data_IF_022814526226
#
_entry.id   IF_022814526226
#
_cell.length_a   1.000
_cell.length_b   1.000
_cell.length_c   1.000
_cell.angle_alpha   90.00
_cell.angle_beta   90.00
_cell.angle_gamma   90.00
#
_symmetry.space_group_name_H-M   'P 1'
#
loop_
_entity.id
_entity.type
_entity.pdbx_description
1 polymer ?
#
# COMPACT_ATOMS: atom_id res chain seq x y z
N UNK A 1 -37.26 13.80 -3.60
CA UNK A 1 -36.11 13.00 -3.50
C UNK A 1 -35.05 13.40 -4.08
N UNK A 2 -33.65 13.44 -3.77
CA UNK A 2 -32.56 14.45 -4.78
C UNK A 2 -31.72 13.16 -5.67
N UNK A 3 -31.26 13.29 -6.84
CA UNK A 3 -31.04 12.77 -7.39
C UNK A 3 -30.33 11.42 -6.53
N UNK A 4 -29.73 12.14 -5.48
CA UNK A 4 -28.53 11.21 -4.97
C UNK A 4 -29.15 9.97 -4.38
N UNK A 5 -30.43 9.99 -4.01
CA UNK A 5 -31.41 8.98 -3.10
C UNK A 5 -31.90 8.09 -4.50
N UNK A 6 -32.38 8.18 -5.80
CA UNK A 6 -32.58 7.46 -6.84
C UNK A 6 -31.57 6.90 -7.32
N UNK A 7 -30.47 7.87 -7.36
CA UNK A 7 -29.02 6.39 -7.57
C UNK A 7 -28.75 5.47 -7.53
N UNK A 8 -29.04 5.45 -5.51
CA UNK A 8 -28.39 4.73 -4.26
C UNK A 8 -29.49 3.22 -4.80
N UNK A 9 -31.03 3.59 -4.72
CA UNK A 9 -31.77 2.39 -5.33
C UNK A 9 -31.88 1.52 -6.21
N UNK A 10 -31.81 2.10 -7.54
CA UNK A 10 -30.84 1.34 -8.52
C UNK A 10 -30.08 0.58 -9.10
N UNK A 11 -29.76 -0.72 -9.19
CA UNK A 11 -28.68 -1.05 -8.89
C UNK A 11 -27.55 -0.77 -10.29
N UNK A 12 -28.49 -0.65 -11.33
CA UNK A 12 -27.77 -0.24 -12.92
C UNK A 12 -27.13 1.06 -12.74
N UNK A 13 -27.67 2.06 -12.09
CA UNK A 13 -27.38 3.46 -11.99
C UNK A 13 -26.04 3.51 -10.70
N UNK A 14 -26.58 2.82 -9.99
CA UNK A 14 -25.14 2.95 -8.83
C UNK A 14 -24.35 2.34 -9.49
N UNK A 15 -24.02 1.43 -10.41
CA UNK A 15 -22.80 0.55 -11.09
C UNK A 15 -22.29 1.68 -11.96
N UNK A 16 -23.18 2.46 -12.96
CA UNK A 16 -22.75 3.54 -13.81
C UNK A 16 -21.67 4.96 -13.35
N UNK A 17 -22.66 5.12 -12.32
CA UNK A 17 -21.96 6.07 -11.13
C UNK A 17 -20.48 5.60 -10.99
N UNK A 18 -20.94 4.72 -10.45
CA UNK A 18 -19.27 4.10 -9.46
C UNK A 18 -18.40 4.25 -11.03
N UNK A 19 -18.77 3.51 -12.23
CA UNK A 19 -17.87 3.34 -13.28
C UNK A 19 -17.36 4.69 -13.73
N UNK A 20 -18.28 5.25 -13.69
CA UNK A 20 -17.75 6.91 -14.00
C UNK A 20 -17.09 7.78 -13.27
N UNK A 21 -17.30 7.28 -11.93
CA UNK A 21 -16.52 8.13 -10.66
C UNK A 21 -14.81 7.50 -10.70
N UNK A 22 -14.56 6.16 -11.57
CA UNK A 22 -13.63 5.34 -11.47
C UNK A 22 -12.63 6.26 -12.09
N UNK A 23 -13.63 5.86 -13.37
CA UNK A 23 -13.31 6.31 -14.95
C UNK A 23 -12.53 8.03 -14.61
N UNK A 24 -12.83 9.14 -13.90
CA UNK A 24 -12.87 10.31 -13.58
C UNK A 24 -11.72 10.58 -12.70
N UNK A 25 -11.66 9.17 -11.59
CA UNK A 25 -10.63 9.59 -10.94
C UNK A 25 -9.41 9.11 -11.53
N UNK A 26 -9.44 7.94 -12.41
CA UNK A 26 -8.44 7.71 -13.31
C UNK A 26 -7.82 8.61 -14.31
N UNK A 27 -8.76 8.82 -15.13
CA UNK A 27 -8.50 10.04 -16.23
C UNK A 27 -7.59 11.47 -15.22
N UNK A 28 -8.19 11.67 -14.18
CA UNK A 28 -7.68 12.89 -13.65
C UNK A 28 -6.28 12.73 -13.12
N UNK A 29 -6.23 11.52 -12.42
CA UNK A 29 -4.49 10.75 -12.42
C UNK A 29 -3.42 10.60 -13.16
N UNK A 30 -4.03 10.47 -14.67
CA UNK A 30 -3.50 10.72 -16.04
C UNK A 30 -2.87 11.53 -16.55
N UNK A 31 -4.20 12.34 -16.39
CA UNK A 31 -3.86 13.69 -16.82
C UNK A 31 -2.77 14.48 -15.61
N UNK A 32 -2.42 14.52 -14.28
CA UNK A 32 -1.93 15.01 -13.17
C UNK A 32 -0.40 14.30 -13.51
N UNK A 33 -0.22 12.91 -13.67
CA UNK A 33 0.81 11.94 -14.33
C UNK A 33 1.37 13.19 -15.43
N UNK A 34 1.00 12.38 -16.52
CA UNK A 34 0.81 13.63 -17.37
C UNK A 34 1.39 15.18 -17.21
N UNK A 35 0.93 16.02 -17.25
CA UNK A 35 1.29 17.27 -16.44
C UNK A 35 2.55 17.29 -15.85
N UNK A 36 2.59 16.67 -15.00
CA UNK A 36 4.03 15.72 -13.76
C UNK A 36 4.96 15.98 -14.86
N UNK A 37 5.31 14.72 -15.59
CA UNK A 37 6.03 14.38 -16.75
C UNK A 37 6.83 15.80 -17.25
N UNK A 38 5.77 16.43 -17.81
CA UNK A 38 6.23 17.64 -18.63
C UNK A 38 6.60 18.55 -18.53
N UNK A 39 6.83 18.32 -16.92
CA UNK A 39 7.81 19.84 -15.82
C UNK A 39 8.68 19.14 -16.73
N UNK A 40 10.12 20.10 -16.97
CA UNK A 40 11.74 20.42 -17.23
C UNK A 40 12.32 19.84 -15.28
N UNK A 41 12.01 20.09 -14.61
CA UNK A 41 12.44 19.96 -13.36
C UNK A 41 11.44 19.53 -11.96
N UNK A 42 11.92 18.86 -11.49
CA UNK A 42 11.23 17.96 -10.16
C UNK A 42 10.81 19.25 -9.21
N UNK A 43 9.69 19.05 -8.52
CA UNK A 43 9.43 20.48 -7.77
C UNK A 43 10.02 20.01 -5.98
N UNK A 44 9.86 20.54 -5.54
CA UNK A 44 10.74 21.04 -4.13
C UNK A 44 12.04 20.05 -3.98
N UNK A 45 13.34 20.70 -5.64
CA UNK A 45 14.34 20.28 -5.25
C UNK A 45 15.13 21.54 -4.25
N UNK A 46 14.89 22.70 -4.63
CA UNK A 46 15.44 24.13 -3.71
C UNK A 46 14.96 24.00 -2.58
N UNK A 47 13.42 23.95 -2.37
CA UNK A 47 13.27 24.10 -1.17
C UNK A 47 12.07 23.02 -0.56
N UNK A 48 12.51 22.73 0.82
CA UNK A 48 11.44 21.70 1.43
C UNK A 48 9.89 22.07 1.45
N UNK A 49 9.26 21.07 1.20
CA UNK A 49 7.58 20.89 1.67
C UNK A 49 7.11 21.87 2.79
N UNK A 50 6.22 22.46 2.61
CA UNK A 50 5.52 23.29 4.10
C UNK A 50 5.23 21.53 4.71
N UNK A 51 4.79 20.72 4.20
CA UNK A 51 4.11 19.21 4.58
C UNK A 51 3.99 18.57 3.97
N UNK A 52 4.46 17.23 4.56
CA UNK A 52 4.27 15.51 3.98
C UNK A 52 3.44 14.73 4.34
N UNK A 53 3.08 14.19 3.80
CA UNK A 53 2.48 12.66 3.71
C UNK A 53 3.69 11.89 4.48
N UNK A 54 3.10 11.62 5.95
CA UNK A 54 4.04 10.23 6.86
C UNK A 54 4.18 9.07 7.01
N UNK A 55 4.57 7.75 6.16
CA UNK A 55 4.14 6.66 6.03
C UNK A 55 5.70 6.02 7.42
N UNK A 56 4.94 5.84 8.92
CA UNK A 56 5.76 5.23 9.46
C UNK A 56 5.17 3.46 9.29
N UNK A 57 6.62 2.58 9.65
CA UNK A 57 6.75 1.50 9.81
C UNK A 57 7.49 1.25 11.03
N UNK A 58 6.54 0.84 12.27
CA UNK A 58 7.07 0.62 13.63
C UNK A 58 7.89 -0.23 14.33
N UNK A 59 7.88 -1.80 13.47
CA UNK A 59 8.28 -2.37 13.18
C UNK A 59 8.15 -3.94 11.91
N UNK A 60 8.89 -4.32 11.32
CA UNK A 60 9.29 -5.11 10.90
C UNK A 60 8.29 -6.71 10.82
N UNK A 61 8.67 -6.64 12.55
CA UNK A 61 7.75 -7.96 13.06
C UNK A 61 6.15 -8.44 12.85
N UNK A 62 5.79 -9.68 12.24
CA UNK A 62 4.49 -9.91 12.03
C UNK A 62 4.20 -10.83 12.56
N UNK A 63 2.88 -11.51 13.09
CA UNK A 63 2.14 -12.67 13.22
C UNK A 63 2.25 -13.56 12.43
N UNK A 64 2.34 -12.51 10.65
CA UNK A 64 1.52 -13.75 9.91
C UNK A 64 2.72 -14.21 8.97
N UNK A 65 3.02 -15.33 7.77
CA UNK A 65 3.80 -15.51 6.94
C UNK A 65 2.99 -15.41 5.22
N UNK A 66 2.85 -14.77 5.44
CA UNK A 66 2.09 -14.46 3.84
C UNK A 66 2.46 -14.74 2.38
N UNK A 67 2.00 -15.46 1.45
CA UNK A 67 2.66 -15.59 0.41
C UNK A 67 3.05 -14.39 -0.10
N UNK A 68 2.85 -13.61 -0.21
CA UNK A 68 2.72 -12.51 -1.08
C UNK A 68 4.00 -11.69 -0.36
N UNK A 69 3.76 -11.60 1.23
CA UNK A 69 4.50 -10.19 1.46
C UNK A 69 5.96 -10.43 1.14
N UNK A 70 6.39 -9.18 0.83
CA UNK A 70 7.58 -8.86 0.01
C UNK A 70 8.64 -8.59 1.36
N UNK A 71 8.25 -8.11 2.50
CA UNK A 71 9.04 -8.11 3.57
C UNK A 71 9.48 -9.62 4.23
N UNK A 72 8.76 -10.91 3.53
CA UNK A 72 9.31 -11.95 4.30
C UNK A 72 10.82 -12.49 4.48
N UNK A 73 11.49 -12.29 3.57
CA UNK A 73 13.31 -12.82 3.17
C UNK A 73 13.76 -11.59 4.98
N UNK A 74 13.15 -10.57 5.32
CA UNK A 74 13.97 -9.43 5.45
C UNK A 74 13.12 -10.07 7.25
N UNK A 75 12.44 -10.35 7.68
CA UNK A 75 12.30 -10.76 8.81
C UNK A 75 12.83 -11.55 9.81
N UNK A 76 13.41 -12.51 8.96
CA UNK A 76 14.83 -13.42 9.62
C UNK A 76 15.51 -12.41 10.20
N UNK A 77 15.92 -11.20 9.48
CA UNK A 77 16.97 -10.44 9.91
C UNK A 77 16.16 -9.70 11.91
N UNK A 78 16.92 -10.29 12.68
CA UNK A 78 17.15 -9.28 13.88
C UNK A 78 17.24 -8.08 13.70
N UNK A 79 16.44 -7.05 13.42
CA UNK A 79 16.96 -5.68 13.45
C UNK A 79 16.47 -5.15 15.01
N UNK A 80 17.23 -4.11 15.41
CA UNK A 80 16.71 -3.25 16.55
C UNK A 80 15.62 -2.41 15.61
N UNK A 81 15.14 -2.18 17.14
CA UNK A 81 13.40 -1.11 16.93
C UNK A 81 13.84 -0.33 17.80
N UNK A 82 13.50 1.05 17.50
CA UNK A 82 13.55 2.66 17.74
C UNK A 82 12.29 2.30 19.57
N UNK A 83 13.04 2.30 20.69
CA UNK A 83 12.10 2.31 21.77
C UNK A 83 10.88 3.29 21.52
N UNK A 84 9.91 3.46 22.35
CA UNK A 84 8.77 4.30 22.56
C UNK A 84 9.28 6.00 22.71
N UNK A 85 10.47 6.32 23.42
CA UNK A 85 10.96 7.72 23.54
C UNK A 85 11.54 7.98 22.41
N UNK A 86 12.40 7.27 21.79
CA UNK A 86 13.33 7.48 20.46
C UNK A 86 12.34 7.94 19.42
N UNK A 87 11.09 7.25 19.40
CA UNK A 87 10.06 7.40 18.12
C UNK A 87 8.94 8.28 18.15
N UNK A 88 8.80 8.38 19.90
CA UNK A 88 8.57 10.49 19.89
C UNK A 88 9.26 11.25 19.93
N UNK A 89 10.53 11.05 20.30
CA UNK A 89 11.32 12.38 19.71
C UNK A 89 11.52 12.96 18.50
N UNK A 90 11.06 11.46 17.56
CA UNK A 90 11.38 11.96 16.15
C UNK A 90 9.72 12.23 15.83
N UNK A 91 8.89 11.70 16.36
CA UNK A 91 7.23 12.20 16.16
C UNK A 91 7.54 13.92 16.28
N UNK A 92 8.02 14.15 17.64
CA UNK A 92 8.35 15.52 18.00
C UNK A 92 8.93 16.51 16.97
N UNK A 93 9.64 16.13 16.11
CA UNK A 93 10.27 17.01 15.06
C UNK A 93 9.74 16.82 13.89
N UNK A 94 8.66 15.91 13.90
CA UNK A 94 7.77 15.73 12.76
C UNK A 94 6.77 16.25 12.58
N UNK A 95 6.23 17.08 13.79
CA UNK A 95 4.60 17.15 14.11
C UNK A 95 4.27 18.50 13.28
N UNK A 96 5.21 19.72 13.14
CA UNK A 96 5.16 20.83 12.81
C UNK A 96 4.86 20.72 11.05
N UNK A 97 5.64 19.37 10.50
CA UNK A 97 5.55 19.03 9.21
C UNK A 97 4.51 17.96 9.16
N UNK A 98 3.95 17.50 9.54
CA UNK A 98 2.61 16.37 9.18
C UNK A 98 1.56 16.92 9.19
N UNK A 99 1.38 16.12 7.98
CA UNK A 99 -0.39 16.70 6.67
C UNK A 99 -1.02 15.34 7.90
N UNK A 100 -0.39 14.15 7.36
CA UNK A 100 -1.18 12.66 7.51
C UNK A 100 0.10 11.87 8.16
N UNK A 101 -0.53 10.81 8.85
CA UNK A 101 0.38 9.51 8.96
C UNK A 101 -0.54 7.69 9.18
N UNK A 102 0.35 7.48 8.22
CA UNK A 102 0.23 6.04 7.90
C UNK A 102 0.98 5.25 8.38
N UNK A 103 0.62 4.79 9.27
CA UNK A 103 1.05 3.40 10.58
C UNK A 103 1.31 1.81 10.13
N UNK A 104 2.10 1.36 9.38
CA UNK A 104 2.07 0.20 8.76
C UNK A 104 3.31 -0.32 8.59
N UNK A 105 3.79 -1.57 8.46
CA UNK A 105 5.01 -1.67 8.66
C UNK A 105 4.94 -3.56 8.40
N UNK A 106 5.54 -4.61 9.57
CA UNK A 106 5.04 -5.92 9.57
C UNK A 106 3.90 -6.47 10.29
N UNK A 107 2.85 -5.89 11.04
CA UNK A 107 2.08 -5.92 11.70
C UNK A 107 1.87 -4.94 13.33
N UNK A 108 1.85 -3.60 13.38
CA UNK A 108 1.79 -2.68 13.72
C UNK A 108 1.44 -2.85 15.50
N UNK A 109 0.17 -3.77 15.46
CA UNK A 109 -0.35 -4.34 16.64
C UNK A 109 0.55 -5.29 17.54
N UNK A 110 1.67 -5.85 16.74
CA UNK A 110 2.83 -6.92 17.97
C UNK A 110 3.52 -5.86 18.60
N UNK A 111 3.84 -4.74 18.27
CA UNK A 111 3.88 -3.87 19.32
C UNK A 111 2.92 -3.05 20.58
N UNK A 112 3.62 -3.22 21.60
CA UNK A 112 2.79 -3.05 22.95
C UNK A 112 2.42 -1.43 22.98
N UNK A 113 3.46 -0.52 22.86
CA UNK A 113 3.36 0.53 23.02
C UNK A 113 2.86 1.39 21.25
N UNK A 114 2.29 0.33 20.35
CA UNK A 114 1.59 0.94 19.22
C UNK A 114 0.72 1.99 19.20
N UNK A 115 -0.31 2.28 20.45
CA UNK A 115 -1.35 2.95 21.14
C UNK A 115 -0.88 4.29 21.35
N UNK A 116 0.07 4.48 21.80
CA UNK A 116 0.76 5.75 22.34
C UNK A 116 1.32 6.29 21.56
N UNK A 117 2.15 5.35 20.35
CA UNK A 117 2.75 6.27 19.30
C UNK A 117 1.34 6.78 18.49
N UNK A 118 0.41 5.78 18.58
CA UNK A 118 -1.15 6.70 17.70
C UNK A 118 -1.47 7.86 18.31
N UNK A 119 -1.71 7.82 19.65
CA UNK A 119 -1.94 8.58 20.40
C UNK A 119 -1.26 9.96 20.78
N UNK A 120 -0.35 10.10 20.34
CA UNK A 120 0.63 11.34 20.06
C UNK A 120 0.07 11.73 18.41
N UNK A 121 -0.18 11.39 17.68
CA UNK A 121 -0.95 11.92 16.59
C UNK A 121 -2.26 12.35 16.19
N UNK A 122 -2.87 11.74 17.55
CA UNK A 122 -4.67 11.86 17.79
C UNK A 122 -4.35 13.05 18.48
N UNK A 123 -3.93 13.31 19.29
CA UNK A 123 -3.73 14.86 20.27
C UNK A 123 -3.00 16.00 19.19
N UNK A 124 -2.02 15.72 17.90
CA UNK A 124 -1.93 16.74 17.61
C UNK A 124 -2.94 17.04 16.97
N UNK A 125 -4.40 16.55 16.18
CA UNK A 125 -4.97 16.43 15.96
C UNK A 125 -5.17 15.75 14.36
N UNK A 126 -4.03 14.85 14.01
CA UNK A 126 -3.22 14.64 12.62
C UNK A 126 -4.82 13.61 12.29
N UNK A 127 -4.68 13.49 11.08
CA UNK A 127 -5.08 12.44 10.19
C UNK A 127 -4.43 10.95 10.17
N UNK A 128 -5.00 10.24 11.11
CA UNK A 128 -4.32 8.70 11.07
C UNK A 128 -4.76 7.42 10.45
N UNK A 129 -3.94 7.09 9.58
CA UNK A 129 -4.30 6.02 8.42
C UNK A 129 -3.88 4.50 9.65
N UNK A 130 -4.70 3.82 9.69
CA UNK A 130 -3.55 2.58 10.76
C UNK A 130 -4.08 1.11 9.68
N UNK A 131 -3.25 0.32 8.80
CA UNK A 131 -3.04 -0.44 8.39
C UNK A 131 -2.81 -1.60 8.86
N UNK A 132 -3.44 -2.71 8.96
CA UNK A 132 -2.80 -3.88 9.76
C UNK A 132 -3.69 -5.14 9.38
N UNK A 133 -3.44 -5.93 10.35
CA UNK A 133 -4.02 -7.44 9.46
C UNK A 133 -5.04 -7.92 10.59
N UNK A 134 -5.36 -6.76 11.64
CA UNK A 134 -6.48 -7.08 12.80
C UNK A 134 -6.68 -8.27 13.08
N UNK A 135 -5.91 -10.05 13.41
CA UNK A 135 -5.55 -10.55 13.97
C UNK A 135 -5.11 -10.40 15.16
N UNK A 136 -4.70 -9.22 15.34
CA UNK A 136 -4.38 -9.33 17.29
C UNK A 136 -4.58 -8.06 17.82
N UNK A 137 -6.47 -7.69 17.39
CA UNK A 137 -7.30 -6.83 17.94
C UNK A 137 -7.79 -7.47 18.81
N UNK A 138 -7.40 -7.18 20.11
CA UNK A 138 -8.52 -7.88 21.24
C UNK A 138 -9.68 -7.39 22.25
N UNK A 139 -10.16 -7.27 23.07
CA UNK A 139 -10.71 -6.37 24.01
C UNK A 139 -10.00 -5.13 24.32
N UNK A 140 -8.94 -5.50 25.22
CA UNK A 140 -7.81 -4.69 25.69
C UNK A 140 -7.49 -3.64 24.57
N UNK A 141 -6.80 -4.10 22.80
CA UNK A 141 -6.66 -3.19 22.30
C UNK A 141 -7.88 -2.40 21.38
N UNK A 142 -8.58 -2.83 21.63
CA UNK A 142 -10.29 -2.42 20.98
C UNK A 142 -10.25 -1.06 21.93
N UNK A 143 -10.37 -1.52 23.65
CA UNK A 143 -10.63 0.02 24.17
C UNK A 143 -9.59 1.54 23.67
N UNK A 144 -8.21 1.20 23.57
CA UNK A 144 -7.53 2.14 23.19
C UNK A 144 -8.52 2.40 21.58
N UNK A 145 -8.37 1.97 20.62
CA UNK A 145 -9.14 2.49 19.65
C UNK A 145 -10.58 3.23 19.92
N UNK A 146 -11.14 2.87 21.08
CA UNK A 146 -12.30 3.94 21.50
C UNK A 146 -12.05 4.97 21.76
N UNK A 147 -10.97 5.80 22.25
CA UNK A 147 -10.75 6.54 22.36
C UNK A 147 -9.40 7.67 21.81
N UNK A 148 -9.57 6.98 20.63
CA UNK A 148 -8.39 7.99 19.28
C UNK A 148 -9.67 8.07 18.36
N UNK A 149 -9.59 9.69 18.08
CA UNK A 149 -10.76 10.45 17.14
C UNK A 149 -10.22 10.45 15.94
N UNK A 150 -9.29 10.18 15.59
CA UNK A 150 -8.39 10.77 14.41
C UNK A 150 -7.70 9.97 13.65
N UNK A 151 -7.97 8.90 14.04
CA UNK A 151 -8.39 7.23 13.07
C UNK A 151 -9.23 7.53 11.77
N UNK A 152 -8.79 8.01 10.62
CA UNK A 152 -9.93 8.47 9.88
C UNK A 152 -9.91 7.05 8.87
N UNK A 153 -9.43 5.92 8.58
CA UNK A 153 -9.17 4.84 8.05
C UNK A 153 -8.62 3.64 9.08
N UNK A 154 -9.19 2.47 8.34
CA UNK A 154 -8.21 0.94 9.00
C UNK A 154 -8.39 0.08 7.59
N UNK A 155 -7.00 -0.01 6.87
CA UNK A 155 -6.96 -0.83 6.07
C UNK A 155 -6.33 -2.10 7.02
N UNK A 156 -7.40 -2.93 6.17
CA UNK A 156 -6.89 -4.72 6.17
C UNK A 156 -7.21 -5.33 5.03
N UNK A 157 -7.14 -6.73 5.12
CA UNK A 157 -6.64 -7.47 3.78
C UNK A 157 -7.99 -8.40 4.46
N UNK A 158 -8.04 -9.17 3.04
CA UNK A 158 -9.23 -10.23 3.15
C UNK A 158 -8.83 -11.01 1.54
N UNK A 159 -8.24 -11.95 1.31
CA UNK A 159 -7.95 -12.75 0.24
C UNK A 159 -8.79 -13.79 -0.53
N UNK A 160 -10.16 -14.22 -0.02
CA UNK A 160 -10.70 -15.35 0.04
C UNK A 160 -11.86 -15.64 0.85
N UNK A 161 -12.51 -16.41 0.67
CA UNK A 161 -13.47 -17.27 1.35
C UNK A 161 -12.33 -17.76 2.76
N UNK A 162 -12.93 -18.69 4.06
CA UNK A 162 -12.11 -18.77 4.98
C UNK A 162 -10.52 -19.72 4.29
N UNK A 163 -10.50 -20.95 4.40
CA UNK A 163 -9.61 -21.76 3.56
C UNK A 163 -8.58 -20.66 3.07
N UNK A 164 -8.99 -20.86 2.33
CA UNK A 164 -8.14 -19.39 1.01
C UNK A 164 -7.36 -18.21 1.62
N UNK A 165 -7.61 -17.33 2.62
CA UNK A 165 -7.51 -16.77 3.13
C UNK A 165 -6.64 -17.06 4.21
N UNK A 166 -6.81 -17.96 4.91
CA UNK A 166 -5.90 -18.37 6.23
C UNK A 166 -4.26 -18.90 5.08
N UNK A 167 -4.68 -19.92 3.73
CA UNK A 167 -4.06 -20.27 3.48
C UNK A 167 -2.90 -18.80 2.67
N UNK A 168 -3.55 -18.44 2.01
CA UNK A 168 -2.64 -17.10 1.46
C UNK A 168 -1.77 -15.91 2.66
N UNK A 169 -2.94 -15.94 4.18
CA UNK A 169 -2.15 -15.57 5.12
C UNK A 169 -1.07 -16.21 6.01
N UNK A 170 -0.94 -17.69 5.18
CA UNK A 170 0.24 -18.50 6.22
C UNK A 170 0.03 -18.72 7.55
N UNK A 171 -1.54 -19.03 8.16
CA UNK A 171 -1.40 -18.89 9.42
C UNK A 171 -2.98 -19.45 9.63
N UNK A 172 -3.29 -20.48 10.34
CA UNK A 172 -4.63 -20.93 10.28
C UNK A 172 -5.75 -20.44 11.77
N UNK A 173 -6.88 -20.15 11.26
CA UNK A 173 -7.41 -19.12 11.83
C UNK A 173 -7.64 -17.62 11.92
N UNK A 174 -6.76 -17.23 10.65
CA UNK A 174 -6.43 -15.66 10.96
C UNK A 174 -7.96 -14.93 10.15
N UNK A 175 -8.42 -16.16 9.71
CA UNK A 175 -10.13 -15.61 8.73
C UNK A 175 -10.75 -15.04 9.83
N UNK A 176 -10.80 -16.16 10.92
CA UNK A 176 -12.10 -16.38 11.94
C UNK A 176 -11.53 -14.89 13.18
N UNK A 177 -10.16 -14.91 13.29
CA UNK A 177 -9.90 -13.62 14.29
C UNK A 177 -9.80 -12.34 13.09
N UNK A 178 -9.52 -12.35 12.30
CA UNK A 178 -10.11 -11.17 11.65
C UNK A 178 -11.24 -10.81 11.08
N UNK A 179 -12.83 -11.70 11.42
CA UNK A 179 -13.73 -11.13 11.52
C UNK A 179 -14.48 -11.08 12.73
N UNK A 180 -13.84 -11.86 14.07
CA UNK A 180 -14.15 -11.05 15.51
C UNK A 180 -13.44 -9.65 15.44
N UNK A 181 -12.41 -9.36 14.88
CA UNK A 181 -12.35 -7.69 15.19
C UNK A 181 -12.89 -6.85 14.01
N UNK A 182 -13.42 -7.50 13.40
CA UNK A 182 -14.64 -6.43 12.39
C UNK A 182 -15.76 -6.59 13.15
N UNK A 183 -16.20 -7.19 13.72
CA UNK A 183 -17.54 -7.35 14.81
C UNK A 183 -17.20 -6.09 16.10
N UNK A 184 -15.96 -6.41 16.68
CA UNK A 184 -15.51 -5.60 17.65
C UNK A 184 -15.69 -4.08 17.46
N UNK A 185 -14.89 -3.82 16.05
CA UNK A 185 -14.57 -2.50 15.49
C UNK A 185 -16.11 -1.97 15.21
N UNK A 186 -17.01 -2.66 14.38
CA UNK A 186 -18.38 -2.33 14.09
C UNK A 186 -19.14 -1.81 15.48
N UNK A 187 -18.92 -2.68 16.49
CA UNK A 187 -19.54 -2.52 17.74
C UNK A 187 -18.78 -1.02 18.73
N UNK A 188 -17.79 -1.07 18.46
CA UNK A 188 -17.04 -0.02 19.17
C UNK A 188 -17.03 1.44 18.56
N UNK A 189 -16.65 1.35 17.17
CA UNK A 189 -16.27 2.58 16.45
C UNK A 189 -17.03 2.61 15.06
N UNK A 190 -18.33 2.43 14.90
CA UNK A 190 -19.05 2.05 13.85
C UNK A 190 -18.65 3.50 12.46
N UNK A 191 -18.23 4.24 12.80
CA UNK A 191 -17.72 5.53 12.32
C UNK A 191 -16.34 5.58 11.70
N UNK A 192 -15.69 4.61 11.99
CA UNK A 192 -14.19 4.19 11.52
C UNK A 192 -14.89 3.58 10.30
N UNK A 193 -14.58 4.05 8.97
CA UNK A 193 -13.89 3.25 7.85
C UNK A 193 -13.54 1.73 7.39
N UNK A 194 -13.62 0.75 7.09
CA UNK A 194 -12.95 -0.08 7.10
C UNK A 194 -12.59 -0.49 5.59
N UNK A 195 -11.22 -0.41 5.14
CA UNK A 195 -11.06 -0.33 3.82
C UNK A 195 -10.27 -1.68 3.26
N UNK A 196 -10.85 -2.57 2.94
CA UNK A 196 -10.01 -3.74 2.64
C UNK A 196 -9.74 -4.09 1.46
N UNK A 197 -8.46 -4.69 1.23
CA UNK A 197 -7.55 -5.31 0.15
C UNK A 197 -7.20 -6.63 0.11
N UNK A 198 -7.51 -7.57 -1.09
CA UNK A 198 -7.54 -8.69 -1.59
C UNK A 198 -6.10 -8.71 -2.49
N UNK A 199 -4.53 -9.39 -2.39
CA UNK A 199 -4.10 -9.54 -3.30
C UNK A 199 -4.41 -10.89 -4.14
N UNK A 200 -4.82 -10.15 -5.85
CA UNK A 200 -4.88 -11.03 -6.77
C UNK A 200 -3.25 -11.86 -6.86
N UNK A 201 -3.54 -13.12 -6.24
CA UNK A 201 -2.25 -14.05 -6.97
C UNK A 201 -2.99 -15.04 -8.00
N UNK A 202 -2.76 -14.75 -9.52
CA UNK A 202 -3.22 -15.05 -10.33
C UNK A 202 -2.90 -16.77 -10.53
N UNK A 203 -2.06 -17.29 -9.90
CA UNK A 203 -2.16 -18.74 -10.03
C UNK A 203 -2.86 -19.77 -8.80
N UNK A 204 -3.21 -18.75 -7.87
CA UNK A 204 -3.85 -19.39 -6.49
C UNK A 204 -5.25 -19.15 -6.11
N UNK A 205 -5.48 -17.46 -6.36
CA UNK A 205 -6.99 -17.04 -6.08
C UNK A 205 -7.96 -16.49 -6.96
N UNK A 206 -6.98 -16.50 -7.93
CA UNK A 206 -8.06 -15.70 -9.18
C UNK A 206 -9.79 -16.08 -9.29
N UNK A 207 -9.73 -17.65 -8.96
CA UNK A 207 -10.93 -18.17 -9.20
C UNK A 207 -11.72 -18.20 -7.77
N UNK A 208 -11.06 -18.06 -6.79
CA UNK A 208 -12.00 -17.23 -5.60
C UNK A 208 -12.21 -16.31 -5.46
N UNK A 209 -11.91 -15.14 -6.27
CA UNK A 209 -12.88 -14.02 -6.07
C UNK A 209 -14.43 -13.77 -5.94
N UNK A 210 -15.01 -14.75 -6.68
CA UNK A 210 -16.35 -15.05 -6.85
C UNK A 210 -17.22 -15.26 -5.05
N UNK A 211 -16.41 -16.43 -4.73
CA UNK A 211 -16.90 -16.56 -3.18
C UNK A 211 -16.05 -15.69 -2.14
N UNK A 212 -15.19 -14.77 -2.36
CA UNK A 212 -14.40 -13.75 -1.74
C UNK A 212 -15.78 -12.87 -1.64
N UNK A 213 -16.46 -12.24 -2.73
CA UNK A 213 -17.49 -11.09 -2.43
C UNK A 213 -18.76 -11.95 -2.08
N UNK A 214 -19.00 -12.85 -1.98
CA UNK A 214 -19.76 -13.51 -1.02
C UNK A 214 -19.80 -13.32 0.64
N UNK A 215 -18.30 -13.70 0.87
CA UNK A 215 -17.48 -13.09 2.37
C UNK A 215 -17.75 -12.05 2.57
N UNK A 216 -17.37 -11.46 1.53
CA UNK A 216 -17.29 -9.90 1.88
C UNK A 216 -19.09 -9.31 2.32
N UNK A 217 -19.91 -10.14 1.19
CA UNK A 217 -21.21 -9.15 2.12
C UNK A 217 -22.01 -10.19 3.04
N UNK A 218 -21.47 -11.39 3.24
CA UNK A 218 -21.17 -11.91 5.12
C UNK A 218 -21.15 -11.26 5.66
N UNK A 219 -19.92 -10.35 5.59
CA UNK A 219 -19.13 -9.39 6.85
C UNK A 219 -19.65 -7.80 6.85
N UNK A 220 -20.38 -7.98 5.73
CA UNK A 220 -21.43 -6.42 5.83
C UNK A 220 -20.03 -5.78 4.97
N UNK A 221 -19.02 -6.25 4.32
CA UNK A 221 -18.21 -5.12 3.39
C UNK A 221 -18.76 -4.67 1.97
N UNK A 222 -18.40 -3.31 1.89
CA UNK A 222 -19.41 -2.94 0.79
C UNK A 222 -18.39 -2.71 -0.61
N UNK A 223 -17.02 -2.87 -0.03
CA UNK A 223 -15.96 -2.38 -1.41
C UNK A 223 -14.56 -3.04 -0.59
N UNK A 224 -14.45 -4.30 -1.98
CA UNK A 224 -12.96 -4.39 -1.64
C UNK A 224 -12.43 -4.15 -3.05
N UNK A 225 -10.79 -3.79 -2.64
CA UNK A 225 -9.83 -3.47 -3.51
C UNK A 225 -8.79 -4.19 -3.92
N UNK A 226 -8.98 -4.97 -5.17
CA UNK A 226 -8.17 -6.33 -5.47
C UNK A 226 -6.54 -5.52 -5.97
N UNK A 227 -5.66 -5.80 -5.14
CA UNK A 227 -4.50 -5.43 -5.40
C UNK A 227 -3.74 -6.47 -6.30
N UNK A 228 -3.09 -5.76 -7.45
CA UNK A 228 -1.70 -6.98 -8.37
C UNK A 228 -1.21 -7.44 -7.58
N UNK A 229 -0.86 -8.33 -7.70
CA UNK A 229 0.24 -9.22 -6.90
C UNK A 229 2.12 -8.31 -7.42
N UNK A 230 2.61 -7.38 -6.55
CA UNK A 230 4.30 -6.85 -6.90
C UNK A 230 5.09 -8.74 -7.02
N UNK A 231 5.42 -8.10 -8.38
CA UNK A 231 6.00 -9.72 -8.70
C UNK A 231 6.96 -9.07 -9.62
N UNK A 232 8.65 -9.45 -9.36
CA UNK A 232 9.92 -9.17 -9.58
C UNK A 232 10.90 -10.43 -10.27
N UNK A 233 10.64 -10.07 -11.71
CA UNK A 233 11.94 -11.05 -12.50
C UNK A 233 13.08 -10.68 -11.69
N UNK A 234 14.10 -11.67 -11.81
CA UNK A 234 15.57 -12.03 -11.50
C UNK A 234 16.28 -10.94 -12.54
N UNK A 235 15.96 -10.34 -13.51
CA UNK A 235 16.66 -9.58 -14.69
C UNK A 235 16.01 -8.30 -13.93
N UNK A 236 14.89 -8.06 -14.16
CA UNK A 236 14.28 -6.63 -13.12
C UNK A 236 15.18 -6.21 -12.00
N UNK A 237 15.21 -7.30 -10.81
CA UNK A 237 16.12 -7.22 -9.73
C UNK A 237 17.92 -7.04 -10.25
N UNK A 238 18.26 -7.27 -11.43
CA UNK A 238 19.17 -7.50 -11.45
C UNK A 238 20.32 -5.95 -12.28
N UNK A 239 19.18 -5.46 -13.15
CA UNK A 239 19.36 -4.24 -13.98
C UNK A 239 18.99 -3.65 -12.69
N UNK A 240 18.37 -3.16 -12.13
CA UNK A 240 18.10 -2.04 -10.57
C UNK A 240 19.80 -2.24 -9.90
N UNK A 241 19.77 -3.54 -9.49
CA UNK A 241 21.44 -3.36 -9.15
C UNK A 241 22.33 -2.51 -9.32
N UNK A 242 22.26 -2.87 -11.02
CA UNK A 242 23.33 -2.55 -11.81
C UNK A 242 23.34 -0.64 -11.90
N UNK A 243 21.88 -0.78 -11.61
CA UNK A 243 21.66 1.20 -11.61
C UNK A 243 22.18 1.85 -10.68
N UNK A 244 22.21 1.25 -9.17
CA UNK A 244 22.45 1.16 -7.99
C UNK A 244 24.35 1.36 -7.63
N UNK A 245 24.86 0.10 -8.38
CA UNK A 245 25.85 0.35 -8.53
C UNK A 245 26.45 1.38 -9.41
N UNK A 246 26.33 1.14 -10.68
CA UNK A 246 26.73 2.02 -11.61
C UNK A 246 26.57 3.65 -11.71
N UNK A 247 25.48 3.99 -11.18
CA UNK A 247 25.19 5.41 -11.56
C UNK A 247 25.04 5.85 -10.36
N UNK A 248 24.61 5.52 -9.11
CA UNK A 248 24.21 6.06 -7.93
C UNK A 248 25.99 5.57 -6.85
N UNK A 249 26.44 4.30 -7.12
CA UNK A 249 27.83 4.31 -6.68
C UNK A 249 27.34 3.52 -5.37
N UNK A 250 26.26 3.04 -4.94
CA UNK A 250 25.85 1.80 -4.14
C UNK A 250 26.64 0.75 -3.66
N UNK A 251 26.81 0.60 -2.49
CA UNK A 251 27.25 -1.06 -2.28
C UNK A 251 26.40 -2.03 -2.23
N UNK A 252 26.60 -3.25 -1.94
CA UNK A 252 25.16 -3.99 -1.55
C UNK A 252 24.57 -4.28 -0.09
N UNK A 253 25.73 -3.38 1.02
CA UNK A 253 25.74 -3.32 2.12
C UNK A 253 24.75 -2.06 2.27
N UNK A 254 24.60 -1.68 1.94
CA UNK A 254 24.44 0.21 1.74
C UNK A 254 22.24 0.02 1.61
N UNK A 255 21.93 -1.45 0.54
CA UNK A 255 20.55 -0.98 0.30
C UNK A 255 20.13 -2.37 0.46
N UNK A 256 19.04 -2.45 0.50
CA UNK A 256 18.23 -3.71 0.34
C UNK A 256 16.99 -3.75 -0.65
N UNK A 257 16.92 -4.81 -1.25
CA UNK A 257 15.74 -5.15 -2.18
C UNK A 257 14.67 -5.96 -1.33
N UNK A 258 13.74 -5.50 -1.07
CA UNK A 258 12.55 -6.44 -0.48
C UNK A 258 11.67 -6.85 -1.61
N UNK A 259 12.25 -7.91 -1.82
CA UNK A 259 11.30 -8.44 -3.35
C UNK A 259 11.30 -10.09 -3.45
N UNK A 260 10.36 -10.46 -3.57
CA UNK A 260 10.30 -11.89 -3.77
C UNK A 260 10.43 -12.25 -5.13
N UNK A 261 11.45 -13.00 -5.44
CA UNK A 261 11.90 -13.75 -6.49
C UNK A 261 10.87 -14.46 -6.85
N UNK A 262 10.20 -14.11 -7.77
CA UNK A 262 9.17 -15.23 -8.37
C UNK A 262 9.36 -15.14 -10.14
N UNK A 263 10.01 -16.33 -10.93
CA UNK A 263 9.71 -16.08 -12.18
C UNK A 263 8.31 -15.70 -12.72
N UNK A 264 8.05 -14.88 -13.08
CA UNK A 264 6.62 -14.58 -13.59
C UNK A 264 5.38 -15.35 -14.85
N UNK A 265 5.74 -16.55 -13.84
CA UNK A 265 5.67 -17.78 -14.55
C UNK A 265 4.16 -18.10 -15.38
N UNK A 266 3.57 -16.56 -14.61
CA UNK A 266 2.04 -16.44 -15.26
C UNK A 266 2.07 -15.88 -16.75
N UNK A 267 3.34 -15.58 -17.50
CA UNK A 267 2.98 -14.86 -18.78
C UNK A 267 2.67 -16.44 -19.88
N UNK A 268 2.87 -17.45 -19.48
CA UNK A 268 2.72 -18.61 -20.00
C UNK A 268 1.17 -18.88 -19.97
N UNK A 269 0.54 -18.97 -18.60
CA UNK A 269 -0.34 -19.71 -18.08
C UNK A 269 -1.76 -18.91 -18.38
N UNK A 270 -1.96 -17.81 -18.31
CA UNK A 270 -3.16 -16.79 -18.78
C UNK A 270 -2.55 -15.79 -19.94
N UNK A 271 -4.16 -15.74 -20.69
CA UNK A 271 -3.75 -14.26 -21.52
C UNK A 271 -4.03 -13.20 -20.91
N UNK A 272 -3.75 -11.86 -21.99
CA UNK A 272 -4.24 -10.53 -20.91
C UNK A 272 -5.52 -10.55 -21.27
N UNK A 273 -6.36 -11.06 -22.28
CA UNK A 273 -7.62 -11.19 -22.76
C UNK A 273 -8.35 -12.48 -21.45
N UNK A 274 -7.95 -13.01 -21.56
CA UNK A 274 -8.23 -14.25 -20.74
C UNK A 274 -8.52 -13.26 -19.43
N UNK A 275 -7.77 -12.84 -18.80
CA UNK A 275 -7.69 -12.13 -17.23
C UNK A 275 -8.59 -11.40 -17.25
N UNK A 276 -8.37 -10.49 -18.37
CA UNK A 276 -9.09 -9.42 -18.33
C UNK A 276 -10.93 -9.28 -18.10
N UNK A 277 -10.95 -10.54 -19.14
CA UNK A 277 -12.70 -11.34 -19.36
C UNK A 277 -12.56 -11.78 -17.54
N UNK A 278 -12.19 -12.42 -16.88
CA UNK A 278 -11.97 -13.19 -15.44
C UNK A 278 -12.44 -12.18 -14.80
N UNK A 279 -11.62 -10.87 -14.70
CA UNK A 279 -11.93 -9.94 -13.67
C UNK A 279 -13.21 -8.88 -14.12
N UNK A 280 -13.12 -8.84 -15.74
CA UNK A 280 -14.14 -8.33 -15.79
C UNK A 280 -15.75 -9.16 -14.95
N UNK A 281 -15.75 -10.23 -15.38
CA UNK A 281 -17.08 -11.51 -14.90
C UNK A 281 -16.94 -11.25 -12.66
N UNK A 282 -15.67 -11.05 -12.53
CA UNK A 282 -15.62 -10.63 -11.30
C UNK A 282 -16.54 -9.19 -10.61
N UNK A 283 -15.54 -8.34 -11.41
CA UNK A 283 -16.25 -6.81 -10.77
C UNK A 283 -17.63 -6.95 -10.98
N UNK A 284 -18.44 -7.97 -12.07
CA UNK A 284 -19.83 -7.64 -12.31
C UNK A 284 -20.81 -8.52 -11.87
N UNK A 285 -20.11 -9.23 -10.85
CA UNK A 285 -20.64 -10.30 -10.17
C UNK A 285 -20.83 -9.78 -8.69
N UNK A 286 -19.42 -9.17 -8.35
CA UNK A 286 -19.58 -7.85 -7.11
C UNK A 286 -20.66 -7.08 -7.45
N UNK A 287 -20.87 -6.24 -8.23
CA UNK A 287 -22.32 -5.28 -8.17
C UNK A 287 -23.41 -5.98 -8.05
N UNK A 288 -23.53 -6.93 -8.68
CA UNK A 288 -24.84 -8.58 -8.37
C UNK A 288 -24.85 -8.73 -7.14
N UNK A 289 -23.79 -8.43 -6.47
CA UNK A 289 -24.08 -8.72 -4.90
C UNK A 289 -24.01 -7.55 -4.34
N UNK A 290 -23.97 -6.15 -4.53
CA UNK A 290 -23.55 -4.69 -3.65
C UNK A 290 -22.43 -4.68 -2.99
N UNK A 291 -21.59 -5.63 -3.98
CA UNK A 291 -19.70 -5.14 -3.52
C UNK A 291 -19.59 -4.71 -4.14
N UNK A 292 -18.40 -3.70 -4.49
CA UNK A 292 -18.30 -3.00 -5.01
C UNK A 292 -16.66 -3.43 -5.19
N UNK A 293 -15.84 -3.79 -6.44
CA UNK A 293 -14.67 -4.51 -6.79
C UNK A 293 -13.85 -2.99 -7.42
N UNK A 294 -12.86 -2.85 -7.09
CA UNK A 294 -12.16 -1.88 -7.34
C UNK A 294 -10.60 -3.23 -7.83
N UNK A 295 -10.23 -2.69 -9.04
CA UNK A 295 -8.28 -2.42 -8.83
C UNK A 295 -7.44 -1.62 -8.99
N UNK A 296 -6.71 -2.41 -8.12
CA UNK A 296 -5.47 -1.81 -7.66
C UNK A 296 -3.49 -2.10 -8.00
N UNK A 297 -3.04 -1.25 -8.78
CA UNK A 297 -3.70 -0.05 -9.60
C UNK A 297 -4.72 -0.13 -11.01
N UNK A 298 -5.62 0.62 -10.85
CA UNK A 298 -6.44 0.32 -11.91
C UNK A 298 -5.37 0.56 -13.15
N UNK A 299 -4.41 1.41 -13.62
CA UNK A 299 -3.49 1.52 -14.88
C UNK A 299 -3.07 -0.15 -15.20
N UNK A 300 -3.33 -1.08 -14.04
CA UNK A 300 -2.46 -2.25 -14.77
C UNK A 300 -4.04 -2.96 -15.29
N UNK A 301 -5.34 -2.98 -15.01
CA UNK A 301 -6.48 -3.61 -15.44
C UNK A 301 -6.58 -2.98 -16.93
N UNK A 302 -6.33 -1.90 -17.12
CA UNK A 302 -6.09 -1.57 -18.87
C UNK A 302 -4.97 -1.50 -19.21
N UNK A 303 -4.15 -2.18 -18.92
CA UNK A 303 -2.70 -2.90 -19.38
C UNK A 303 -2.13 -4.21 -19.04
N UNK A 304 -2.82 -5.11 -18.98
CA UNK A 304 -2.64 -6.33 -18.68
C UNK A 304 -1.38 -7.29 -19.50
N UNK A 305 -0.71 -6.62 -21.05
CA UNK A 305 -0.19 -6.82 -21.30
C UNK A 305 1.12 -6.51 -21.28
N UNK A 306 1.28 -5.04 -20.31
CA UNK A 306 2.40 -4.70 -19.50
C UNK A 306 2.86 -4.93 -18.39
N UNK A 307 1.53 -5.33 -17.81
CA UNK A 307 1.39 -6.06 -16.31
C UNK A 307 2.14 -7.70 -16.10
N UNK A 308 1.83 -8.18 -17.14
CA UNK A 308 2.46 -9.00 -17.30
C UNK A 308 3.40 -9.79 -18.00
N UNK A 309 3.95 -8.65 -18.48
CA UNK A 309 5.41 -8.40 -19.27
C UNK A 309 5.91 -8.61 -20.67
N UNK A 310 4.20 -8.99 -21.30
CA UNK A 310 4.68 -9.36 -23.04
C UNK A 310 4.79 -7.72 -23.75
N UNK A 311 4.55 -6.82 -23.22
CA UNK A 311 5.11 -5.05 -23.28
C UNK A 311 5.75 -4.25 -22.46
N UNK A 312 7.04 -4.12 -23.36
CA UNK A 312 7.65 -3.60 -22.14
C UNK A 312 7.50 -1.61 -22.04
N UNK A 313 7.42 -1.11 -21.30
CA UNK A 313 7.06 0.37 -20.90
C UNK A 313 7.58 0.80 -19.86
N UNK A 314 7.60 2.33 -20.03
CA UNK A 314 8.24 2.50 -18.53
C UNK A 314 7.31 2.69 -17.37
N UNK A 315 7.76 2.90 -16.23
CA UNK A 315 6.85 3.02 -14.82
C UNK A 315 7.04 4.14 -14.20
N UNK A 316 6.01 5.33 -13.98
CA UNK A 316 6.22 6.20 -13.10
C UNK A 316 5.71 6.47 -11.88
N UNK A 317 6.59 6.18 -11.03
CA UNK A 317 6.41 6.14 -9.51
C UNK A 317 5.58 7.20 -9.38
N UNK A 318 4.27 7.28 -8.29
CA UNK A 318 3.16 8.03 -7.87
C UNK A 318 3.68 8.50 -6.53
N UNK A 319 4.46 8.36 -6.09
CA UNK A 319 4.96 9.01 -4.91
C UNK A 319 5.84 10.24 -5.11
N UNK A 320 6.15 10.39 -6.43
CA UNK A 320 6.49 11.58 -6.94
C UNK A 320 5.87 12.58 -7.13
N UNK A 321 4.14 12.52 -6.81
CA UNK A 321 3.29 13.22 -7.15
C UNK A 321 3.23 14.45 -5.74
N UNK A 322 3.63 13.69 -4.56
CA UNK A 322 2.98 14.82 -3.24
C UNK A 322 4.35 14.14 -2.88
N UNK A 323 5.23 15.33 -1.74
CA UNK A 323 5.87 14.68 -1.12
C UNK A 323 5.47 13.82 0.42
N UNK A 324 5.76 12.59 0.69
CA UNK A 324 6.40 11.57 1.08
C UNK A 324 7.03 11.25 2.63
N UNK A 325 7.39 11.13 3.31
CA UNK A 325 8.05 10.82 3.74
C UNK A 325 7.97 9.11 4.36
N UNK A 326 9.02 8.09 4.08
CA UNK A 326 8.65 6.90 4.43
C UNK A 326 9.87 6.48 5.41
N UNK A 327 9.35 6.32 6.67
CA UNK A 327 9.63 6.15 7.53
C UNK A 327 10.25 4.61 8.34
N UNK A 328 11.21 3.86 8.70
CA UNK A 328 11.37 2.57 8.87
C UNK A 328 11.42 2.19 10.74
N UNK A 329 11.87 1.20 10.91
CA UNK A 329 11.33 0.80 12.48
C UNK A 329 12.83 1.34 13.21
N UNK A 330 13.81 1.47 11.99
CA UNK A 330 15.11 2.37 12.97
C UNK A 330 15.18 3.87 13.01
N UNK A 331 14.27 4.70 12.32
CA UNK A 331 14.28 6.00 12.19
C UNK A 331 15.16 6.75 10.98
N UNK A 332 14.88 5.70 9.85
CA UNK A 332 15.50 5.80 8.95
C UNK A 332 14.85 6.36 7.66
N UNK A 333 14.47 7.71 7.35
CA UNK A 333 13.51 7.84 6.16
C UNK A 333 14.49 6.69 4.51
N UNK A 334 13.15 5.94 4.27
CA UNK A 334 13.59 5.36 3.36
C UNK A 334 12.57 5.90 2.01
N UNK A 335 13.15 5.38 0.73
CA UNK A 335 12.07 5.67 -0.48
C UNK A 335 10.97 4.93 -0.43
N UNK A 336 10.60 3.94 -0.77
CA UNK A 336 9.78 2.73 -0.40
C UNK A 336 9.98 1.42 0.34
N UNK A 337 8.88 0.69 0.59
CA UNK A 337 9.07 -0.59 1.62
C UNK A 337 10.03 -1.96 -0.21
N UNK A 338 10.26 -1.31 -0.56
CA UNK A 338 11.09 -2.45 -1.61
C UNK A 338 12.32 -1.86 -1.85
N UNK A 339 12.60 -0.64 -2.10
CA UNK A 339 14.15 -0.41 -1.53
C UNK A 339 14.40 0.20 -0.55
N UNK A 340 14.95 -0.34 0.15
CA UNK A 340 15.47 -0.06 1.76
C UNK A 340 16.93 0.61 1.67
N UNK A 341 17.05 1.74 1.16
CA UNK A 341 18.46 2.27 1.24
C UNK A 341 17.83 3.52 2.68
N UNK A 342 19.04 3.73 3.37
CA UNK A 342 18.38 4.66 4.71
C UNK A 342 19.17 6.36 3.86
N UNK A 343 18.28 7.60 3.72
CA UNK A 343 19.18 8.78 3.08
C UNK A 343 18.96 9.50 4.24
N UNK A 344 18.92 8.75 5.47
CA UNK A 344 19.25 9.88 6.60
C UNK A 344 18.73 9.27 7.96
N UNK A 345 19.02 9.62 9.06
CA UNK A 345 18.36 9.13 10.19
C UNK A 345 17.54 10.03 10.68
N UNK A 346 16.28 9.87 11.22
CA UNK A 346 15.50 11.04 11.78
C UNK A 346 15.81 11.58 13.56
N UNK A 347 16.54 10.32 14.02
CA UNK A 347 17.41 10.60 15.08
C UNK A 347 18.38 11.99 15.31
N UNK A 348 19.48 11.90 13.88
CA UNK A 348 20.37 13.15 14.00
C UNK A 348 20.13 14.33 13.12
N UNK A 349 19.19 14.13 12.11
CA UNK A 349 18.72 14.83 11.08
C UNK A 349 17.50 15.12 10.94
N UNK A 350 17.15 16.43 10.62
CA UNK A 350 15.45 16.80 10.50
C UNK A 350 14.96 16.66 9.24
N UNK A 351 13.82 15.90 9.20
CA UNK A 351 13.39 15.76 7.79
C UNK A 351 13.31 16.46 6.77
N UNK A 352 13.64 18.45 7.11
CA UNK A 352 14.48 18.97 5.45
C UNK A 352 15.42 18.92 5.27
N UNK A 353 16.81 18.64 5.82
CA UNK A 353 18.06 18.15 6.13
C UNK A 353 17.93 16.81 5.20
N UNK A 354 17.05 16.18 5.38
CA UNK A 354 16.90 14.55 4.48
C UNK A 354 16.41 14.61 3.12
N UNK A 355 15.63 15.66 3.23
CA UNK A 355 14.66 15.76 1.83
C UNK A 355 15.22 16.83 0.72
N UNK A 356 16.39 17.78 1.34
CA UNK A 356 16.67 17.70 0.42
C UNK A 356 18.52 17.79 0.53
N UNK A 357 18.99 16.42 0.82
CA UNK A 357 20.42 16.04 0.75
C UNK A 357 20.22 15.68 -0.83
N UNK A 358 21.06 15.76 -0.95
CA UNK A 358 21.87 15.39 -2.46
C UNK A 358 21.91 14.28 -2.78
N UNK A 359 21.87 13.33 -2.51
CA UNK A 359 21.51 11.44 -2.54
C UNK A 359 20.55 11.59 -2.87
N UNK A 360 19.37 11.72 -1.69
CA UNK A 360 17.99 11.88 -1.25
C UNK A 360 17.39 12.56 -2.85
N UNK A 361 18.06 13.80 -3.62
CA UNK A 361 17.18 14.66 -4.78
C UNK A 361 17.81 13.62 -5.83
N UNK A 362 19.67 13.44 -6.27
CA UNK A 362 19.61 12.68 -7.28
C UNK A 362 18.88 11.31 -7.23
N UNK A 363 18.45 10.89 -6.17
CA UNK A 363 17.66 9.37 -6.65
C UNK A 363 16.13 9.21 -6.98
N UNK A 364 15.58 11.09 -6.47
CA UNK A 364 14.50 11.45 -6.67
C UNK A 364 13.97 11.65 -8.33
N UNK A 365 14.99 12.57 -8.65
CA UNK A 365 15.70 13.24 -10.17
C UNK A 365 15.48 11.80 -11.08
N UNK A 366 16.44 10.90 -10.71
CA UNK A 366 16.36 9.33 -11.58
C UNK A 366 15.38 8.70 -11.77
N UNK A 367 14.64 8.91 -10.57
CA UNK A 367 13.07 8.13 -10.50
C UNK A 367 12.05 8.54 -11.94
N UNK A 368 12.49 10.64 -11.32
CA UNK A 368 11.22 11.27 -12.47
C UNK A 368 11.71 11.09 -13.82
N UNK A 369 12.97 10.90 -14.04
CA UNK A 369 13.46 11.42 -15.58
C UNK A 369 13.44 9.86 -16.10
N UNK A 370 13.96 8.63 -15.27
CA UNK A 370 14.18 7.13 -16.14
C UNK A 370 13.31 6.23 -15.49
N UNK A 371 12.80 6.38 -14.20
CA UNK A 371 12.10 5.30 -13.05
C UNK A 371 12.94 3.97 -12.99
N UNK A 372 13.32 3.10 -11.98
CA UNK A 372 13.85 1.95 -12.31
C UNK A 372 13.29 0.36 -12.38
N UNK A 373 14.02 -0.79 -13.34
CA UNK A 373 12.97 -1.44 -13.64
C UNK A 373 12.23 -2.52 -12.67
N UNK A 374 12.87 -2.96 -11.63
CA UNK A 374 12.03 -2.94 -10.30
C UNK A 374 11.02 -2.22 -10.26
N UNK A 375 10.40 -0.99 -10.38
CA UNK A 375 9.31 -0.30 -10.28
C UNK A 375 8.25 -0.53 -11.13
N UNK A 376 8.46 -1.34 -11.94
CA UNK A 376 7.68 -2.34 -13.44
C UNK A 376 6.30 -2.21 -12.99
N UNK A 377 6.07 -3.81 -12.02
CA UNK A 377 5.02 -3.91 -11.13
C UNK A 377 4.68 -3.26 -10.01
N UNK A 378 5.10 -2.60 -9.64
CA UNK A 378 4.76 -2.12 -7.99
C UNK A 378 3.49 -1.33 -8.06
N UNK A 379 3.00 -1.26 -7.08
CA UNK A 379 1.34 -0.93 -6.38
C UNK A 379 1.71 0.51 -6.40
N UNK A 380 2.56 1.18 -6.79
CA UNK A 380 2.61 2.56 -6.87
C UNK A 380 2.97 3.21 -8.28
N UNK A 381 3.11 2.00 -9.47
CA UNK A 381 3.30 2.14 -10.87
C UNK A 381 2.67 2.51 -11.49
N UNK A 382 2.37 3.47 -12.43
CA UNK A 382 1.54 3.91 -13.56
C UNK A 382 2.50 3.74 -14.92
N UNK A 383 2.06 2.64 -15.72
CA UNK A 383 2.67 2.66 -17.00
C UNK A 383 2.27 4.27 -17.91
N UNK A 384 3.46 4.84 -18.20
CA UNK A 384 3.49 5.84 -19.22
C UNK A 384 3.75 5.47 -20.75
N UNK A 385 3.08 6.39 -21.54
CA UNK A 385 3.66 6.40 -22.90
C UNK A 385 4.84 6.14 -23.01
#
# INVERSE_FOLDING_TARGET
MSAKNVIKKIPVLRLLAKLFYDWKQESSLDKRIKKFINRKHLPFTEKAPDKYAVGYEPTIRCNLKCKMCYQGQTRALRRSELDKDQVLSIFEKLKAKTKEIKIVGGEPLVRDDIFDLVRFWDKEGRRIILQTNLTLLDEKKSSNLKELKKISDILTSLDGPKEMHDMVRGAPGTFNRLKKSLEIIKKERPDIPITVFATLLIDDNLDSFFRLIDTCKELGIGTINILFEQVYAKEEIGAARNVFKEFFGWKEEEYRLNTQERNPVFKNRISPEELKNKLRKIRFYGLKKNCFVNFVPFNYYNNLDKYLGIKKTRAFCHKLLAPELRINQTGDVIWCDVIEKSFGNLLDKTPDEIWLSPEYQKFRQYLFEKGLPICYRCCKAHYVK
#
